data_IF_813701694098
#
_entry.id   IF_813701694098
#
_cell.length_a   1.000
_cell.length_b   1.000
_cell.length_c   1.000
_cell.angle_alpha   90.00
_cell.angle_beta   90.00
_cell.angle_gamma   90.00
#
_symmetry.space_group_name_H-M   'P 1'
#
loop_
_entity.id
_entity.type
_entity.pdbx_description
1 polymer ?
#
# COMPACT_ATOMS: atom_id res chain seq x y z
N UNK A 1 -19.12 17.77 2.27
CA UNK A 1 -17.35 17.49 1.93
C UNK A 1 -17.16 18.26 0.31
N UNK A 2 -16.89 19.32 0.46
CA UNK A 2 -16.79 19.88 -0.37
C UNK A 2 -15.01 20.44 -1.19
N UNK A 3 -14.53 19.49 -1.80
CA UNK A 3 -13.45 20.01 -2.71
C UNK A 3 -13.74 20.71 -4.16
N UNK A 4 -13.50 21.95 -3.90
CA UNK A 4 -13.17 22.52 -5.52
C UNK A 4 -11.97 22.57 -6.47
N UNK A 5 -12.05 21.80 -7.36
CA UNK A 5 -10.36 21.58 -8.46
C UNK A 5 -10.54 23.00 -9.29
N UNK A 6 -11.55 24.08 -8.96
CA UNK A 6 -11.84 24.68 -9.86
C UNK A 6 -10.44 25.87 -9.75
N UNK A 7 -10.67 26.24 -7.95
CA UNK A 7 -9.84 27.01 -7.42
C UNK A 7 -8.33 26.92 -7.95
N UNK A 8 -7.67 25.77 -8.21
CA UNK A 8 -6.27 26.07 -8.30
C UNK A 8 -6.48 25.87 -10.34
N UNK A 9 -5.66 26.85 -11.03
CA UNK A 9 -5.50 27.04 -11.97
C UNK A 9 -4.55 25.90 -13.04
N UNK A 10 -3.56 25.20 -12.24
CA UNK A 10 -2.88 24.24 -12.54
C UNK A 10 -3.69 23.43 -12.85
N UNK A 11 -4.26 22.76 -11.82
CA UNK A 11 -5.08 21.81 -11.83
C UNK A 11 -6.46 21.59 -13.32
N UNK A 12 -7.25 22.82 -13.08
CA UNK A 12 -7.32 22.89 -14.38
C UNK A 12 -7.29 22.43 -15.51
N UNK A 13 -6.01 22.65 -15.68
CA UNK A 13 -5.67 22.67 -17.36
C UNK A 13 -5.12 20.80 -17.24
N UNK A 14 -4.90 20.60 -16.25
CA UNK A 14 -4.12 19.44 -16.15
C UNK A 14 -5.41 18.00 -15.75
N UNK A 15 -6.59 18.41 -15.10
CA UNK A 15 -7.79 17.40 -15.19
C UNK A 15 -8.86 18.07 -15.57
N UNK A 16 -9.44 19.26 -15.37
CA UNK A 16 -10.69 19.17 -15.74
C UNK A 16 -11.10 20.03 -17.26
N UNK A 17 -9.86 20.77 -17.73
CA UNK A 17 -9.42 20.90 -18.80
C UNK A 17 -9.80 19.32 -19.99
N UNK A 18 -9.50 18.33 -19.37
CA UNK A 18 -8.98 17.53 -20.21
C UNK A 18 -10.11 16.11 -19.36
N UNK A 19 -11.09 16.50 -18.64
CA UNK A 19 -12.01 15.60 -18.75
C UNK A 19 -12.97 15.14 -19.74
N UNK A 20 -12.68 15.42 -20.88
CA UNK A 20 -13.31 14.79 -22.56
C UNK A 20 -12.35 13.75 -23.09
N UNK A 21 -11.04 13.58 -22.09
CA UNK A 21 -10.54 12.03 -22.85
C UNK A 21 -10.94 11.08 -22.04
N UNK A 22 -11.27 11.07 -20.64
CA UNK A 22 -11.55 9.61 -20.11
C UNK A 22 -12.70 9.86 -18.81
N UNK A 23 -13.05 11.02 -18.66
CA UNK A 23 -13.91 11.27 -17.95
C UNK A 23 -13.54 11.04 -16.38
N UNK A 24 -12.23 11.35 -16.50
CA UNK A 24 -11.36 11.23 -14.90
C UNK A 24 -11.86 12.82 -13.94
N UNK A 25 -12.59 12.72 -13.34
CA UNK A 25 -13.38 13.82 -12.60
C UNK A 25 -12.25 13.68 -11.26
N UNK A 26 -11.60 14.90 -11.10
CA UNK A 26 -10.37 14.96 -9.91
C UNK A 26 -11.05 15.17 -8.86
N UNK A 27 -12.46 16.40 -8.57
CA UNK A 27 -12.70 16.51 -7.64
C UNK A 27 -14.31 15.52 -7.27
N UNK A 28 -14.93 14.43 -7.66
CA UNK A 28 -15.70 13.80 -8.18
C UNK A 28 -15.99 13.31 -6.82
N UNK A 29 -17.39 13.16 -6.31
CA UNK A 29 -18.08 12.71 -4.84
C UNK A 29 -17.42 11.81 -4.78
N UNK A 30 -16.76 11.14 -3.75
CA UNK A 30 -16.25 9.60 -3.31
C UNK A 30 -17.30 9.10 -2.47
N UNK A 31 -18.45 9.77 -2.39
CA UNK A 31 -19.58 9.35 -1.51
C UNK A 31 -21.21 8.62 -2.83
N UNK A 32 -20.71 8.61 -4.24
CA UNK A 32 -21.61 8.93 -4.91
C UNK A 32 -22.10 7.36 -4.92
N UNK A 33 -23.60 7.14 -5.51
CA UNK A 33 -24.29 6.17 -5.35
C UNK A 33 -23.79 4.80 -6.37
N UNK A 34 -22.70 5.54 -7.15
CA UNK A 34 -22.70 4.77 -8.36
C UNK A 34 -21.29 3.65 -8.15
N UNK A 35 -20.44 4.11 -6.95
CA UNK A 35 -19.44 3.85 -6.45
C UNK A 35 -19.39 2.17 -6.22
N UNK A 36 -18.54 1.30 -7.04
CA UNK A 36 -18.66 0.17 -7.20
C UNK A 36 -17.41 -1.01 -6.23
N UNK A 37 -17.19 -0.07 -6.05
CA UNK A 37 -15.47 -0.67 -5.13
C UNK A 37 -15.93 -0.44 -3.71
N UNK A 38 -15.19 -1.98 -2.82
CA UNK A 38 -15.74 -2.22 -1.18
C UNK A 38 -14.64 -0.89 -0.72
N UNK A 39 -15.39 -0.62 0.33
CA UNK A 39 -14.72 0.26 1.24
C UNK A 39 -13.89 -0.43 2.30
N UNK A 40 -14.19 -1.83 2.48
CA UNK A 40 -13.63 -2.58 3.19
C UNK A 40 -12.93 -3.89 2.44
N UNK A 41 -11.98 -4.23 2.04
CA UNK A 41 -11.35 -5.56 1.64
C UNK A 41 -10.76 -6.46 2.48
N UNK A 42 -10.92 -7.32 2.42
CA UNK A 42 -9.66 -8.31 3.11
C UNK A 42 -9.36 -9.58 2.47
N UNK A 43 -8.63 -10.00 2.73
CA UNK A 43 -7.71 -11.07 2.12
C UNK A 43 -6.39 -11.82 2.97
N UNK A 44 -6.86 -13.31 2.73
CA UNK A 44 -5.72 -14.01 3.64
C UNK A 44 -4.85 -14.94 2.36
N UNK A 45 -4.04 -14.64 2.00
CA UNK A 45 -2.73 -15.10 1.41
C UNK A 45 -2.20 -16.39 1.72
N UNK A 46 -1.81 -17.60 1.60
CA UNK A 46 -1.30 -18.77 1.58
C UNK A 46 -0.11 -18.75 0.78
N UNK A 47 0.97 -18.44 1.36
CA UNK A 47 2.39 -18.83 0.26
C UNK A 47 2.64 -20.12 -0.20
N UNK A 48 3.63 -20.88 -0.95
CA UNK A 48 4.15 -22.18 -1.14
C UNK A 48 4.76 -22.71 0.25
N UNK A 49 5.55 -21.52 0.30
CA UNK A 49 6.48 -21.99 1.73
C UNK A 49 5.35 -21.88 3.31
N UNK A 50 4.40 -21.75 2.88
CA UNK A 50 3.64 -22.22 4.88
C UNK A 50 3.58 -20.58 5.24
N UNK A 51 4.11 -19.39 4.29
CA UNK A 51 3.57 -18.32 5.56
C UNK A 51 1.95 -17.65 5.10
N UNK A 52 1.76 -16.90 5.98
CA UNK A 52 0.27 -16.64 5.62
C UNK A 52 0.66 -14.83 5.43
N UNK A 53 -0.23 -14.33 4.66
CA UNK A 53 -0.43 -12.98 4.96
C UNK A 53 -1.90 -12.97 5.11
N UNK A 54 -1.93 -11.75 6.26
CA UNK A 54 -3.28 -11.55 6.86
C UNK A 54 -3.36 -9.77 5.98
N UNK A 55 -4.34 -9.54 4.77
CA UNK A 55 -4.11 -7.44 4.72
C UNK A 55 -5.50 -7.24 4.46
N UNK A 56 -5.86 -6.45 5.59
CA UNK A 56 -7.09 -5.37 5.30
C UNK A 56 -6.99 -4.04 4.71
N UNK A 57 -7.63 -3.53 3.94
CA UNK A 57 -7.92 -2.03 3.27
C UNK A 57 -8.74 -1.31 3.66
N UNK A 58 -8.77 -0.05 4.10
CA UNK A 58 -9.80 0.66 4.47
C UNK A 58 -9.72 1.41 3.61
N UNK A 59 -11.15 2.26 3.11
CA UNK A 59 -10.65 3.24 2.32
C UNK A 59 -11.44 4.86 2.46
N UNK A 60 -12.21 4.37 3.73
CA UNK A 60 -13.13 5.40 4.21
C UNK A 60 -12.81 5.88 5.91
N UNK A 61 -11.49 5.99 6.58
CA UNK A 61 -10.98 5.76 7.68
C UNK A 61 -11.21 7.51 7.80
N UNK A 62 -11.47 7.78 9.35
CA UNK A 62 -11.01 9.23 9.66
C UNK A 62 -9.92 9.75 10.15
N UNK A 63 -8.86 8.21 9.44
CA UNK A 63 -7.30 8.82 9.38
C UNK A 63 -6.66 7.91 8.81
N UNK A 64 -5.43 8.50 8.28
CA UNK A 64 -4.40 7.83 7.53
C UNK A 64 -3.32 7.10 8.17
N UNK A 65 -2.71 5.70 7.57
CA UNK A 65 -2.12 5.05 8.30
C UNK A 65 -1.63 3.75 8.17
N UNK A 66 -0.79 2.77 8.34
CA UNK A 66 -1.02 1.44 8.91
C UNK A 66 -0.43 0.26 9.85
N UNK A 67 -0.78 -0.54 9.79
CA UNK A 67 -0.33 -1.41 10.96
C UNK A 67 0.19 -2.35 9.99
N UNK A 68 1.55 -2.45 10.02
CA UNK A 68 2.30 -3.84 9.75
C UNK A 68 3.04 -4.53 10.77
N UNK A 69 3.10 -6.24 10.80
CA UNK A 69 3.17 -6.97 11.64
C UNK A 69 3.83 -8.25 11.01
N UNK A 70 4.76 -8.49 11.27
CA UNK A 70 5.95 -9.52 10.58
C UNK A 70 6.15 -10.03 11.96
N UNK A 71 5.46 -11.93 11.59
CA UNK A 71 6.11 -12.53 13.03
C UNK A 71 6.85 -13.39 12.46
N UNK A 72 7.79 -14.31 13.12
CA UNK A 72 8.93 -15.16 13.27
C UNK A 72 9.14 -16.21 13.99
N UNK A 73 10.23 -16.63 13.79
CA UNK A 73 10.86 -18.09 15.19
C UNK A 73 10.87 -17.04 15.80
N UNK A 74 11.70 -16.09 16.28
CA UNK A 74 12.42 -15.24 16.94
C UNK A 74 11.57 -14.29 17.74
N UNK A 75 10.99 -13.41 17.06
CA UNK A 75 9.72 -12.69 17.61
C UNK A 75 8.47 -11.90 16.61
N UNK A 76 8.74 -10.86 16.83
CA UNK A 76 7.41 -10.40 15.93
C UNK A 76 8.26 -8.71 15.89
N UNK A 77 8.46 -8.04 14.81
CA UNK A 77 8.29 -7.11 14.42
C UNK A 77 6.80 -6.05 14.29
N UNK A 78 6.38 -5.14 15.04
CA UNK A 78 5.37 -4.38 14.68
C UNK A 78 5.66 -2.74 14.06
N UNK A 79 5.08 -2.44 12.92
CA UNK A 79 5.11 -1.05 12.68
C UNK A 79 3.69 -0.17 12.25
N UNK A 80 3.91 0.85 12.99
CA UNK A 80 2.28 1.31 12.89
C UNK A 80 2.47 2.72 13.08
N UNK A 81 1.93 3.49 11.96
CA UNK A 81 1.54 4.72 11.39
C UNK A 81 0.46 5.41 11.46
N UNK A 82 0.00 5.98 11.96
CA UNK A 82 -1.51 6.75 11.95
C UNK A 82 -1.51 8.28 12.14
N UNK A 83 -2.01 9.13 11.48
CA UNK A 83 -2.28 10.27 11.22
C UNK A 83 -3.67 10.92 11.11
N UNK A 84 -3.92 11.74 11.73
CA UNK A 84 -5.41 12.31 11.51
C UNK A 84 -6.04 12.95 12.56
N UNK A 85 -7.25 14.27 12.11
CA UNK A 85 -7.70 14.78 13.55
C UNK A 85 -6.90 15.39 14.46
N UNK A 86 -5.80 15.80 13.76
CA UNK A 86 -4.68 16.58 15.17
C UNK A 86 -3.94 15.34 16.04
N UNK A 87 -4.24 13.92 16.06
CA UNK A 87 -3.57 13.02 16.50
C UNK A 87 -2.47 12.51 15.45
N UNK A 88 -1.03 11.93 15.86
CA UNK A 88 -0.06 11.29 14.88
C UNK A 88 0.61 10.39 16.12
N UNK A 89 0.56 9.25 15.54
CA UNK A 89 1.82 8.23 16.20
C UNK A 89 2.06 7.34 15.03
N UNK A 90 3.50 7.13 15.47
CA UNK A 90 4.68 5.85 15.07
C UNK A 90 5.34 5.69 15.65
N UNK A 91 5.68 4.46 15.18
CA UNK A 91 6.80 3.16 16.03
C UNK A 91 6.98 2.12 15.63
N UNK A 92 8.07 1.89 15.28
CA UNK A 92 8.52 0.41 15.16
C UNK A 92 8.84 -0.25 16.65
N UNK A 93 8.19 -1.53 17.09
CA UNK A 93 8.60 -2.05 18.05
C UNK A 93 9.31 -3.64 17.62
N UNK A 94 10.39 -4.22 18.11
CA UNK A 94 10.54 -5.23 18.42
C UNK A 94 10.53 -6.25 19.57
N UNK A 95 9.88 -7.20 19.37
CA UNK A 95 9.44 -8.06 20.17
C UNK A 95 10.02 -9.25 20.33
N UNK A 96 11.09 -10.37 21.23
CA UNK A 96 11.65 -11.49 21.08
C UNK A 96 10.70 -11.87 21.54
N UNK A 97 10.46 -13.71 20.89
CA UNK A 97 10.00 -14.46 21.47
C UNK A 97 10.37 -15.03 22.91
N UNK A 98 11.33 -14.91 23.63
CA UNK A 98 12.16 -15.18 24.51
C UNK A 98 12.86 -14.20 25.06
N UNK A 99 12.57 -12.90 25.13
CA UNK A 99 13.13 -11.74 25.74
C UNK A 99 12.02 -10.11 26.01
N UNK A 100 12.72 -8.98 25.42
CA UNK A 100 12.56 -8.04 25.79
C UNK A 100 11.34 -7.90 24.71
N UNK A 101 10.38 -6.80 24.83
CA UNK A 101 9.77 -5.75 23.65
C UNK A 101 9.77 -4.79 24.41
N UNK A 102 10.35 -3.74 22.73
CA UNK A 102 11.18 -2.92 22.95
C UNK A 102 10.98 -1.83 21.65
N UNK A 103 10.90 -0.76 22.04
CA UNK A 103 10.58 0.45 20.50
C UNK A 103 11.68 1.15 20.29
N UNK A 104 12.09 0.28 19.04
CA UNK A 104 13.25 1.35 18.42
C UNK A 104 13.38 2.57 17.88
N UNK A 105 14.19 3.09 18.42
CA UNK A 105 14.13 4.89 18.21
C UNK A 105 14.93 5.29 17.35
N UNK A 106 16.18 4.32 16.96
CA UNK A 106 16.96 4.26 16.58
C UNK A 106 17.37 3.95 14.95
N UNK A 107 16.36 5.35 14.09
CA UNK A 107 16.30 4.64 12.63
C UNK A 107 16.54 5.42 11.80
N UNK A 108 16.70 5.43 10.93
CA UNK A 108 17.78 6.20 9.80
C UNK A 108 17.10 7.09 9.44
N UNK A 109 17.27 8.52 9.29
CA UNK A 109 16.40 9.59 8.69
C UNK A 109 15.91 9.37 7.30
N UNK A 110 14.10 9.31 7.24
CA UNK A 110 13.58 9.04 6.08
C UNK A 110 14.30 10.44 4.91
N UNK A 111 14.46 9.85 3.84
CA UNK A 111 14.70 10.42 2.40
C UNK A 111 13.66 11.54 2.74
N UNK A 112 13.94 12.70 2.26
CA UNK A 112 13.54 14.16 1.87
C UNK A 112 12.67 13.74 0.81
N UNK A 113 11.69 14.16 0.41
CA UNK A 113 10.26 14.25 -0.53
C UNK A 113 8.79 13.38 -0.39
N UNK A 114 8.16 13.06 -1.38
CA UNK A 114 6.83 12.78 -1.66
C UNK A 114 6.69 11.18 -0.33
N UNK A 115 5.54 10.97 -0.20
CA UNK A 115 5.74 9.47 0.74
C UNK A 115 6.44 9.62 1.13
N UNK A 116 7.01 10.21 2.52
CA UNK A 116 8.10 9.60 3.47
C UNK A 116 9.34 9.75 2.23
N UNK A 117 9.82 10.12 1.48
CA UNK A 117 11.27 9.92 0.51
C UNK A 117 10.92 8.44 0.09
N UNK A 118 9.51 7.89 -0.26
CA UNK A 118 9.87 7.01 -1.03
C UNK A 118 9.63 6.99 -2.71
N UNK A 119 9.03 8.24 -2.62
CA UNK A 119 8.85 8.45 -4.18
C UNK A 119 10.21 9.07 -5.16
N UNK A 120 11.44 9.74 -4.13
CA UNK A 120 12.59 9.91 -4.52
C UNK A 120 12.72 8.87 -4.61
N UNK A 121 13.15 7.87 -3.97
CA UNK A 121 13.78 6.36 -4.06
C UNK A 121 13.46 5.65 -5.44
N UNK A 122 12.33 5.87 -5.75
CA UNK A 122 11.59 5.16 -7.21
C UNK A 122 12.02 6.02 -8.05
N UNK A 123 12.63 7.25 -8.40
CA UNK A 123 13.01 8.46 -8.93
C UNK A 123 14.26 7.41 -9.51
N UNK A 124 14.85 7.70 -8.64
CA UNK A 124 16.77 7.11 -8.46
C UNK A 124 16.38 5.39 -9.18
N UNK A 125 15.76 4.87 -8.85
CA UNK A 125 15.84 3.62 -9.50
C UNK A 125 15.43 3.48 -10.69
N UNK A 126 14.49 4.47 -11.11
CA UNK A 126 13.89 4.19 -12.66
C UNK A 126 14.99 5.18 -13.38
N UNK A 127 15.10 5.83 -13.19
CA UNK A 127 16.19 7.19 -13.84
C UNK A 127 17.43 7.20 -13.99
N UNK A 128 18.08 6.63 -12.89
CA UNK A 128 19.17 6.60 -12.24
C UNK A 128 20.07 4.67 -12.23
N UNK A 129 18.91 4.33 -11.73
CA UNK A 129 19.25 2.69 -12.09
C UNK A 129 19.82 2.28 -10.36
N UNK A 130 19.68 0.95 -10.45
CA UNK A 130 20.69 0.94 -8.85
C UNK A 130 21.34 1.26 -8.44
N UNK A 131 21.71 2.18 -7.24
CA UNK A 131 23.10 2.64 -6.72
C UNK A 131 23.34 1.46 -5.67
N UNK A 132 24.75 0.96 -5.34
CA UNK A 132 25.33 0.17 -4.50
C UNK A 132 24.41 -1.21 -4.70
N UNK A 133 25.02 -2.52 -3.43
CA UNK A 133 24.11 -3.26 -3.62
C UNK A 133 23.23 -3.38 -3.03
N UNK A 134 21.99 -4.68 -2.81
CA UNK A 134 20.86 -4.90 -2.22
C UNK A 134 21.24 -6.55 -1.67
N UNK A 135 21.97 -6.41 -0.31
CA UNK A 135 22.41 -7.65 0.36
C UNK A 135 21.15 -8.39 1.39
N UNK A 136 19.80 -7.51 1.49
CA UNK A 136 18.90 -7.43 1.86
C UNK A 136 17.75 -8.14 1.23
N UNK A 137 18.24 -7.74 -0.22
CA UNK A 137 16.95 -8.29 -1.57
C UNK A 137 15.58 -7.44 -1.32
N UNK A 138 15.73 -6.36 -0.92
CA UNK A 138 14.78 -5.27 -0.21
C UNK A 138 14.15 -4.35 -1.68
N UNK A 139 14.50 -4.03 -3.00
CA UNK A 139 14.08 -3.92 -4.38
C UNK A 139 13.11 -4.66 -4.49
N UNK A 140 12.07 -4.07 -4.79
CA UNK A 140 11.55 -5.10 -5.43
C UNK A 140 11.74 -4.93 -7.02
N UNK A 141 11.67 -6.25 -7.69
CA UNK A 141 11.81 -6.67 -9.65
C UNK A 141 10.72 -6.54 -10.01
N UNK A 142 10.57 -6.39 -11.44
CA UNK A 142 9.09 -6.53 -12.56
C UNK A 142 8.44 -7.92 -11.96
N UNK A 143 9.29 -9.14 -11.52
CA UNK A 143 8.82 -9.96 -11.15
C UNK A 143 7.84 -10.03 -9.76
N UNK A 144 8.47 -9.48 -8.54
CA UNK A 144 7.38 -9.06 -7.79
C UNK A 144 6.65 -8.18 -7.70
N UNK A 145 6.14 -6.94 -8.76
CA UNK A 145 5.26 -6.24 -8.87
C UNK A 145 4.44 -6.95 -9.65
N UNK A 146 4.69 -7.94 -10.50
CA UNK A 146 3.90 -8.59 -11.24
C UNK A 146 2.63 -9.85 -10.21
N UNK A 147 4.02 -10.07 -9.16
CA UNK A 147 2.95 -11.24 -8.43
C UNK A 147 1.84 -10.27 -7.40
N UNK A 148 2.69 -9.03 -7.06
CA UNK A 148 1.43 -8.21 -6.36
C UNK A 148 0.26 -7.75 -6.91
N UNK A 149 0.25 -7.65 -7.85
CA UNK A 149 -0.87 -7.36 -8.75
C UNK A 149 -1.83 -8.64 -8.98
N UNK A 150 -1.20 -9.72 -9.46
CA UNK A 150 -2.00 -11.01 -9.02
C UNK A 150 -2.57 -11.33 -8.37
N UNK A 151 -2.01 -10.64 -7.30
CA UNK A 151 -2.65 -11.23 -5.31
C UNK A 151 -4.20 -10.23 -5.71
N UNK A 152 -3.56 -8.94 -6.20
CA UNK A 152 -4.68 -8.04 -6.25
C UNK A 152 -6.04 -8.71 -6.97
N UNK A 153 -5.58 -8.99 -8.56
CA UNK A 153 -6.75 -9.91 -8.96
C UNK A 153 -7.43 -11.15 -8.98
N UNK A 154 -6.31 -11.92 -8.14
CA UNK A 154 -7.10 -12.95 -6.82
C UNK A 154 -7.78 -12.85 -6.23
N UNK A 155 -7.53 -11.60 -5.20
CA UNK A 155 -8.38 -11.28 -4.43
C UNK A 155 -10.02 -10.69 -4.67
N UNK A 156 -10.24 -9.97 -5.96
CA UNK A 156 -10.62 -9.28 -6.73
C UNK A 156 -11.78 -10.63 -7.18
N UNK A 157 -10.93 -11.52 -7.60
CA UNK A 157 -11.99 -12.75 -8.46
C UNK A 157 -12.66 -12.99 -7.03
N UNK A 158 -11.62 -13.39 -6.15
CA UNK A 158 -12.15 -14.57 -5.15
C UNK A 158 -13.59 -14.09 -4.12
N UNK A 159 -13.58 -12.35 -3.69
CA UNK A 159 -14.43 -11.25 -3.36
C UNK A 159 -15.88 -11.96 -4.33
N UNK A 160 -15.80 -11.63 -5.91
CA UNK A 160 -16.90 -12.00 -6.57
C UNK A 160 -17.08 -13.83 -6.89
N UNK A 161 -16.39 -14.08 -6.90
CA UNK A 161 -16.71 -15.78 -6.57
C UNK A 161 -17.15 -15.86 -5.51
N UNK A 162 -18.25 -15.50 -4.25
CA UNK A 162 -17.90 -15.68 -3.06
C UNK A 162 -17.21 -16.51 -2.15
N UNK A 163 -16.05 -15.99 -2.42
CA UNK A 163 -14.92 -16.01 -1.65
C UNK A 163 -14.14 -17.50 -1.58
N UNK A 164 -13.96 -17.72 -2.94
CA UNK A 164 -13.60 -19.07 -3.12
C UNK A 164 -12.07 -18.88 -3.39
N UNK A 165 -10.90 -19.51 -3.24
CA UNK A 165 -9.69 -19.95 -3.05
C UNK A 165 -9.29 -19.84 -4.46
N UNK A 166 -7.98 -18.72 -4.89
CA UNK A 166 -8.04 -18.78 -6.38
C UNK A 166 -6.16 -18.82 -6.31
N UNK A 167 -5.69 -19.43 -7.17
CA UNK A 167 -4.27 -20.38 -7.07
C UNK A 167 -3.79 -19.08 -7.88
N UNK A 168 -2.63 -18.16 -7.78
CA UNK A 168 -2.00 -17.57 -8.75
C UNK A 168 -1.42 -18.09 -9.85
N UNK A 169 -1.23 -19.14 -9.84
CA UNK A 169 -0.48 -20.08 -11.18
C UNK A 169 -1.63 -20.49 -12.00
N UNK A 170 -3.15 -20.02 -11.67
CA UNK A 170 -4.20 -20.12 -12.16
C UNK A 170 -4.66 -19.22 -13.07
N UNK A 171 -3.91 -18.09 -13.05
CA UNK A 171 -4.04 -17.05 -13.47
C UNK A 171 -2.86 -16.14 -14.49
N UNK A 172 -2.17 -17.09 -14.91
CA UNK A 172 -1.42 -16.85 -15.86
C UNK A 172 -1.21 -17.85 -16.61
N UNK A 173 -0.86 -17.63 -17.87
CA UNK A 173 -0.05 -19.05 -18.49
C UNK A 173 1.51 -18.68 -18.57
N UNK A 174 2.05 -20.04 -18.16
CA UNK A 174 3.64 -19.70 -17.54
C UNK A 174 4.09 -20.87 -18.95
#
# INVERSE_FOLDING_TARGET
>A
FYWDVTQNQDYVKLYVDCESEDGYLRDGCVWREDINIYDTMSMVVKYENGVFLNYTANTYLPFEGQAISINGRTGRLDYNEFGGGGFETKGLRLTRSFGKSEVIQDLEARRTGGHGGADTSLHDLIFRGSQGSDPLGLRADLRAGARASLIGIAAYRSIEGGGKTIRIKDLVEV
#
